data_IF_480509539737
#
_entry.id   IF_480509539737
#
_cell.length_a   1.000
_cell.length_b   1.000
_cell.length_c   1.000
_cell.angle_alpha   90.00
_cell.angle_beta   90.00
_cell.angle_gamma   90.00
#
_symmetry.space_group_name_H-M   'P 1'
#
loop_
_entity.id
_entity.type
_entity.pdbx_description
1 polymer ?
#
# COMPACT_ATOMS: atom_id res chain seq x y z
N UNK A 1 -14.93 22.73 -0.29
CA UNK A 1 -15.55 21.87 -1.51
C UNK A 1 -15.23 22.21 -3.04
N UNK A 2 -13.97 22.43 -3.18
CA UNK A 2 -14.04 22.36 -4.59
C UNK A 2 -13.04 21.11 -4.60
N UNK A 3 -14.30 20.47 -5.01
CA UNK A 3 -14.33 19.32 -6.06
C UNK A 3 -12.79 19.22 -6.44
N UNK A 4 -11.51 17.78 -6.39
CA UNK A 4 -10.28 18.24 -7.07
C UNK A 4 -9.94 16.99 -7.16
N UNK A 5 -8.68 16.79 -8.18
CA UNK A 5 -8.42 15.46 -8.82
C UNK A 5 -6.62 15.76 -8.14
N UNK A 6 -6.30 14.95 -7.30
CA UNK A 6 -4.86 15.32 -6.79
C UNK A 6 -4.29 13.98 -7.69
N UNK A 7 -3.47 13.68 -8.66
CA UNK A 7 -2.12 12.76 -9.13
C UNK A 7 -1.38 12.91 -8.35
N UNK A 8 -0.99 11.34 -7.75
CA UNK A 8 0.60 11.13 -7.08
C UNK A 8 1.35 9.91 -8.18
N UNK A 9 2.71 10.36 -7.71
CA UNK A 9 3.37 9.04 -8.27
C UNK A 9 3.86 8.14 -7.55
N UNK A 10 4.09 7.03 -8.00
CA UNK A 10 4.92 5.72 -7.49
C UNK A 10 5.72 5.27 -8.24
N UNK A 11 6.77 4.66 -7.95
CA UNK A 11 7.72 4.02 -9.02
C UNK A 11 7.40 2.50 -8.29
N UNK A 12 7.19 1.91 -7.00
CA UNK A 12 7.71 0.45 -6.85
C UNK A 12 6.32 -0.03 -6.31
N UNK A 13 6.02 0.70 -5.33
CA UNK A 13 4.36 0.32 -4.61
C UNK A 13 3.52 1.11 -3.84
N UNK A 14 2.36 0.66 -3.98
CA UNK A 14 1.21 1.32 -3.32
C UNK A 14 -0.14 0.38 -2.28
N UNK A 15 -0.01 0.61 -1.43
CA UNK A 15 -0.98 -0.11 0.14
C UNK A 15 -2.24 1.00 0.09
N UNK A 16 -3.05 -0.25 0.27
CA UNK A 16 -4.38 0.63 0.89
C UNK A 16 -5.12 -0.07 2.24
N UNK A 17 -6.42 -0.41 2.61
CA UNK A 17 -6.59 -1.13 3.68
C UNK A 17 -5.87 -0.80 4.99
N UNK A 18 -5.86 -1.78 5.81
CA UNK A 18 -5.28 -2.18 7.13
C UNK A 18 -3.60 -2.36 6.53
N UNK A 19 -3.10 -2.49 5.44
CA UNK A 19 -2.08 -2.47 5.36
C UNK A 19 -1.58 -0.79 4.69
N UNK A 20 -2.45 -0.34 3.75
CA UNK A 20 -2.01 1.65 3.70
C UNK A 20 -1.65 1.90 4.97
N UNK A 21 -2.34 1.89 6.19
CA UNK A 21 -1.72 2.40 7.24
C UNK A 21 -0.67 2.24 8.15
N UNK A 22 0.03 0.96 7.53
CA UNK A 22 1.09 0.89 8.20
C UNK A 22 2.52 1.85 8.03
N UNK A 23 2.64 1.76 6.88
CA UNK A 23 4.10 3.59 7.19
C UNK A 23 3.31 4.63 7.77
N UNK A 24 2.05 5.21 7.76
CA UNK A 24 1.67 6.32 8.47
C UNK A 24 2.07 5.57 10.65
N UNK A 25 1.40 4.71 10.71
CA UNK A 25 1.48 4.26 12.39
C UNK A 25 3.13 4.30 12.49
N UNK A 26 3.86 4.08 11.44
CA UNK A 26 5.33 3.62 11.76
C UNK A 26 6.29 5.25 11.90
N UNK A 27 5.85 6.15 11.03
CA UNK A 27 5.70 7.45 11.41
C UNK A 27 5.00 7.65 12.91
N UNK A 28 4.39 7.77 12.38
CA UNK A 28 3.61 8.45 14.29
C UNK A 28 4.19 7.85 15.18
N UNK A 29 4.64 6.55 15.52
CA UNK A 29 5.07 5.52 16.12
C UNK A 29 6.83 6.10 17.06
N UNK A 30 7.36 6.37 15.43
CA UNK A 30 8.77 6.87 15.22
C UNK A 30 9.03 8.30 15.81
N UNK A 31 8.25 8.98 15.63
CA UNK A 31 8.22 10.21 15.81
C UNK A 31 7.74 10.90 17.83
N UNK A 32 6.95 9.71 18.31
CA UNK A 32 7.00 9.56 19.65
C UNK A 32 8.27 9.17 20.37
N UNK A 33 8.59 7.96 19.32
CA UNK A 33 9.65 7.02 20.06
C UNK A 33 11.22 6.77 19.82
N UNK A 34 11.51 8.20 19.10
CA UNK A 34 12.77 8.65 18.57
C UNK A 34 14.28 8.26 19.26
N UNK A 35 14.03 8.92 21.02
CA UNK A 35 15.38 7.75 21.24
C UNK A 35 15.25 6.53 21.52
N UNK A 36 14.31 5.94 21.99
CA UNK A 36 13.93 4.57 21.83
C UNK A 36 14.93 4.04 20.86
N UNK A 37 14.44 4.25 19.52
CA UNK A 37 14.44 4.11 18.27
C UNK A 37 15.85 3.94 17.84
N UNK A 38 16.42 5.10 18.34
CA UNK A 38 17.89 5.22 18.19
C UNK A 38 18.96 4.10 18.95
N UNK A 39 18.89 4.06 20.15
CA UNK A 39 19.24 3.04 21.06
C UNK A 39 19.21 1.54 20.42
N UNK A 40 18.05 0.71 20.18
CA UNK A 40 17.83 -0.18 19.24
C UNK A 40 17.91 -0.19 18.00
N UNK A 41 18.56 0.94 17.25
CA UNK A 41 19.32 1.08 15.81
C UNK A 41 20.46 0.83 16.42
N UNK A 42 21.20 1.47 17.12
CA UNK A 42 22.50 1.20 17.74
C UNK A 42 23.14 -0.32 17.81
N UNK A 43 22.10 -0.76 18.58
CA UNK A 43 22.31 -2.55 19.01
C UNK A 43 22.01 -3.72 17.94
N UNK A 44 21.39 -3.46 16.55
CA UNK A 44 20.80 -4.57 16.03
C UNK A 44 20.74 -4.30 14.24
N UNK A 45 21.23 -2.43 14.46
CA UNK A 45 21.21 -2.09 12.75
C UNK A 45 19.51 -1.42 11.98
N UNK A 46 20.01 -0.49 12.02
CA UNK A 46 18.73 0.38 11.71
C UNK A 46 17.34 -0.51 10.40
N UNK A 47 18.19 -1.34 9.62
CA UNK A 47 17.58 -2.27 8.28
C UNK A 47 17.02 -2.93 9.37
N UNK A 48 17.42 -3.67 10.47
CA UNK A 48 16.54 -4.92 10.98
C UNK A 48 15.28 -4.36 11.96
N UNK A 49 15.15 -3.02 12.27
CA UNK A 49 14.53 -2.13 13.08
C UNK A 49 13.15 -2.11 12.18
N UNK A 50 13.69 -1.74 10.99
CA UNK A 50 12.71 -1.26 9.85
C UNK A 50 11.51 -2.70 9.74
N UNK A 51 12.25 -3.56 9.02
CA UNK A 51 11.85 -5.01 8.89
C UNK A 51 10.85 -5.17 10.00
N UNK A 52 11.27 -5.39 11.31
CA UNK A 52 10.65 -5.74 12.84
C UNK A 52 9.66 -4.77 12.99
N UNK A 53 9.84 -3.69 12.74
CA UNK A 53 8.37 -2.14 13.10
C UNK A 53 7.69 -2.82 11.66
N UNK A 54 7.78 -3.13 10.56
CA UNK A 54 7.01 -3.28 9.19
C UNK A 54 6.08 -4.59 9.42
N UNK A 55 6.62 -5.51 10.15
CA UNK A 55 6.06 -6.58 10.67
C UNK A 55 4.95 -6.49 11.80
N UNK A 56 5.66 -6.10 12.68
CA UNK A 56 4.60 -5.35 13.68
C UNK A 56 3.21 -5.17 13.70
N UNK A 57 3.41 -4.21 12.84
CA UNK A 57 2.73 -2.81 12.73
C UNK A 57 1.56 -3.39 11.58
N UNK A 58 2.07 -4.41 10.99
CA UNK A 58 1.43 -5.06 10.00
C UNK A 58 0.61 -6.34 10.22
N UNK A 59 1.10 -6.94 10.97
CA UNK A 59 0.32 -8.13 11.88
C UNK A 59 -0.57 -7.64 12.55
N UNK A 60 -0.78 -6.09 13.41
CA UNK A 60 -1.24 -5.82 13.99
C UNK A 60 -2.87 -5.13 13.54
N UNK A 61 -2.59 -4.85 12.23
CA UNK A 61 -3.92 -4.10 11.42
C UNK A 61 -4.25 -5.13 11.49
N UNK A 62 -3.70 -6.05 10.03
CA UNK A 62 -4.03 -7.22 9.38
C UNK A 62 -4.93 -7.85 10.98
N UNK A 63 -4.37 -8.13 11.64
CA UNK A 63 -5.52 -9.25 12.52
C UNK A 63 -7.18 -8.02 13.09
N UNK A 64 -5.97 -6.91 13.41
CA UNK A 64 -7.49 -6.07 13.96
C UNK A 64 -8.29 -5.54 12.80
N UNK A 65 -7.82 -5.26 11.68
CA UNK A 65 -9.19 -5.85 10.52
C UNK A 65 -10.00 -6.88 10.20
N UNK A 66 -9.17 -8.43 10.27
CA UNK A 66 -9.94 -9.42 10.34
C UNK A 66 -10.82 -9.63 11.51
N UNK A 67 -10.63 -9.24 12.82
CA UNK A 67 -11.44 -8.72 14.00
C UNK A 67 -12.59 -8.10 13.76
N UNK A 68 -12.01 -7.10 13.61
CA UNK A 68 -13.44 -5.68 13.68
C UNK A 68 -13.90 -5.60 12.01
N UNK A 69 -14.63 -5.45 11.69
CA UNK A 69 -15.41 -4.84 10.18
C UNK A 69 -15.76 -3.42 10.00
N UNK A 70 -15.56 -2.58 11.31
CA UNK A 70 -15.80 -1.10 10.95
C UNK A 70 -13.96 -0.69 10.53
N UNK A 71 -12.94 -1.34 11.41
CA UNK A 71 -12.00 -0.80 10.83
C UNK A 71 -11.51 -1.00 9.22
N UNK A 72 -12.23 -2.08 8.48
CA UNK A 72 -12.16 -2.13 7.04
C UNK A 72 -13.19 -1.18 6.12
N UNK A 73 -12.57 -0.37 5.02
CA UNK A 73 -13.55 0.47 4.72
C UNK A 73 -14.68 -0.67 3.63
N UNK A 74 -15.60 0.00 3.51
CA UNK A 74 -16.52 -0.57 2.43
C UNK A 74 -16.65 0.07 1.18
N UNK A 75 -15.97 -0.97 0.52
CA UNK A 75 -15.33 0.18 -0.99
C UNK A 75 -15.83 -0.98 -2.34
N UNK A 76 -16.40 -0.17 -3.32
CA UNK A 76 -16.71 -0.85 -4.54
C UNK A 76 -15.24 -0.73 -5.82
N UNK A 77 -15.18 -1.61 -6.10
CA UNK A 77 -14.44 -1.44 -7.19
C UNK A 77 -14.45 -2.17 -8.21
N UNK A 78 -14.44 -0.95 -9.47
CA UNK A 78 -14.36 -1.05 -11.06
C UNK A 78 -16.14 -0.77 -10.69
N UNK A 79 -17.01 -0.29 -10.37
CA UNK A 79 -17.80 0.19 -10.33
C UNK A 79 -18.77 -1.14 -10.13
N UNK A 80 -18.46 -2.06 -9.69
CA UNK A 80 -19.38 -3.37 -10.15
C UNK A 80 -19.04 -4.04 -8.02
N UNK A 81 -18.07 -4.14 -8.04
CA UNK A 81 -17.52 -5.04 -6.91
C UNK A 81 -17.50 -4.25 -5.37
N UNK A 82 -18.90 -4.58 -4.39
CA UNK A 82 -18.62 -4.15 -3.32
C UNK A 82 -17.96 -4.93 -2.28
N UNK A 83 -17.04 -4.19 -1.35
CA UNK A 83 -16.57 -5.40 -0.80
C UNK A 83 -15.40 -4.64 0.59
N UNK A 84 -15.40 -5.34 1.87
CA UNK A 84 -14.75 -4.89 2.95
C UNK A 84 -13.54 -4.79 2.33
N UNK A 85 -12.46 -3.84 2.49
CA UNK A 85 -11.28 -4.08 2.08
C UNK A 85 -10.63 -4.68 3.43
N UNK A 86 -10.01 -5.50 3.31
CA UNK A 86 -8.72 -5.69 4.43
C UNK A 86 -7.43 -5.12 3.62
N UNK A 87 -7.14 -5.46 2.91
CA UNK A 87 -5.71 -5.02 2.21
C UNK A 87 -6.02 -4.79 1.00
N UNK A 88 -5.10 -3.98 0.47
CA UNK A 88 -4.84 -4.17 -1.48
C UNK A 88 -3.14 -3.89 -1.51
N UNK A 89 -2.62 -4.62 -2.12
CA UNK A 89 -0.79 -4.04 -2.79
C UNK A 89 -0.97 -4.09 -4.13
N UNK A 90 -0.76 -2.99 -4.50
CA UNK A 90 0.34 -3.18 -5.91
C UNK A 90 1.27 -3.07 -6.10
N UNK A 91 1.89 -3.73 -6.82
CA UNK A 91 3.38 -4.10 -6.77
C UNK A 91 4.25 -4.18 -8.00
N UNK A 92 5.16 -3.74 -8.47
CA UNK A 92 5.76 -4.11 -9.69
C UNK A 92 7.50 -4.99 -9.51
N UNK A 93 7.75 -5.33 -7.94
CA UNK A 93 8.57 -6.18 -7.85
C UNK A 93 8.26 -7.60 -6.73
N UNK A 94 8.92 -8.95 -6.93
CA UNK A 94 8.18 -9.27 -5.89
C UNK A 94 9.27 -8.88 -4.41
N UNK A 95 8.44 -8.65 -3.05
CA UNK A 95 8.81 -8.47 -1.98
C UNK A 95 8.14 -9.12 -0.67
N UNK A 96 9.35 -10.64 -0.20
CA UNK A 96 8.78 -11.19 0.71
C UNK A 96 8.70 -10.46 2.35
N UNK A 97 7.97 -10.88 2.51
CA UNK A 97 6.58 -11.83 2.46
C UNK A 97 5.34 -11.94 1.65
N UNK A 98 5.12 -10.89 0.88
CA UNK A 98 4.06 -10.59 -0.02
C UNK A 98 4.04 -11.62 -1.15
N UNK A 99 2.70 -11.79 -1.36
CA UNK A 99 2.63 -12.84 -2.65
C UNK A 99 2.95 -12.10 -3.90
N UNK A 100 3.44 -12.92 -4.41
CA UNK A 100 4.44 -12.55 -5.82
C UNK A 100 3.36 -12.14 -6.74
N UNK A 101 3.52 -11.03 -7.35
CA UNK A 101 2.45 -10.21 -8.06
C UNK A 101 2.56 -10.19 -9.83
N UNK A 102 3.37 -11.33 -10.06
CA UNK A 102 3.15 -11.76 -11.35
C UNK A 102 3.56 -10.67 -12.42
N UNK A 103 4.35 -10.11 -12.26
CA UNK A 103 4.66 -8.94 -13.04
C UNK A 103 6.25 -8.22 -12.80
N UNK A 104 7.39 -8.05 -13.05
CA UNK A 104 8.41 -7.43 -13.63
C UNK A 104 8.88 -6.20 -13.68
N UNK A 105 9.89 -6.22 -12.72
CA UNK A 105 9.82 -4.71 -12.82
C UNK A 105 9.84 -3.77 -14.07
N UNK A 106 10.55 -4.30 -15.03
CA UNK A 106 10.70 -4.18 -16.35
C UNK A 106 9.36 -4.01 -16.91
N UNK A 107 8.70 -4.78 -16.27
CA UNK A 107 7.19 -4.39 -17.59
C UNK A 107 6.44 -3.43 -17.36
N UNK A 108 6.00 -2.81 -18.55
CA UNK A 108 4.82 -2.01 -18.28
C UNK A 108 3.26 -2.14 -17.35
N UNK A 109 3.60 -2.87 -16.60
CA UNK A 109 2.50 -2.87 -15.94
C UNK A 109 2.63 -3.25 -14.22
N UNK A 110 1.59 -3.19 -12.90
CA UNK A 110 1.59 -3.69 -12.19
C UNK A 110 0.78 -4.64 -11.18
N UNK A 111 1.45 -5.64 -10.59
CA UNK A 111 0.73 -6.47 -9.99
C UNK A 111 -0.59 -6.48 -8.81
N UNK A 112 -1.58 -6.06 -8.76
CA UNK A 112 -2.37 -5.74 -7.39
C UNK A 112 -2.76 -7.29 -7.37
N UNK A 113 -2.64 -7.81 -5.81
CA UNK A 113 -3.36 -8.32 -4.49
C UNK A 113 -4.24 -7.49 -4.22
N UNK A 114 -5.78 -7.59 -4.16
CA UNK A 114 -6.72 -7.19 -3.27
C UNK A 114 -7.07 -8.65 -2.47
N UNK A 115 -6.81 -8.20 -1.22
CA UNK A 115 -7.79 -8.69 -0.17
C UNK A 115 -9.20 -8.61 0.63
N UNK A 116 -10.12 -9.01 0.06
CA UNK A 116 -11.54 -9.04 1.11
C UNK A 116 -11.39 -9.49 2.81
N UNK A 117 -11.93 -8.54 3.86
CA UNK A 117 -11.93 -8.97 4.73
C UNK A 117 -12.44 -10.30 5.13
N UNK A 118 -13.53 -10.64 4.27
CA UNK A 118 -14.07 -12.45 4.29
C UNK A 118 -14.32 -12.34 2.58
N UNK A 119 -14.08 -13.48 2.54
CA UNK A 119 -13.71 -13.92 0.88
C UNK A 119 -12.02 -14.34 0.58
N UNK A 120 -12.87 -14.92 -0.63
CA UNK A 120 -11.35 -15.25 -1.32
C UNK A 120 -10.43 -14.17 -1.68
N UNK A 121 -9.05 -13.48 -1.67
CA UNK A 121 -7.92 -12.63 -2.33
C UNK A 121 -8.30 -13.24 -3.64
N UNK A 122 -7.78 -12.14 -4.77
CA UNK A 122 -7.93 -12.27 -5.54
C UNK A 122 -6.69 -11.00 -6.13
N UNK A 123 -5.85 -11.28 -7.67
CA UNK A 123 -5.50 -11.09 -8.58
C UNK A 123 -5.68 -10.27 -9.34
N UNK A 124 -5.12 -9.53 -9.74
CA UNK A 124 -5.33 -8.68 -11.14
C UNK A 124 -3.98 -8.17 -11.25
N UNK A 125 -3.16 -8.86 -12.89
CA UNK A 125 -2.32 -7.46 -13.42
C UNK A 125 -3.29 -5.95 -14.55
N UNK A 126 -2.51 -5.44 -13.79
CA UNK A 126 -3.32 -4.10 -14.79
C UNK A 126 -2.01 -3.26 -15.79
N UNK A 127 -2.53 -3.63 -16.76
CA UNK A 127 -1.23 -3.37 -18.12
C UNK A 127 -1.55 -1.96 -18.16
N UNK A 128 -0.32 -0.75 -19.14
CA UNK A 128 -0.62 0.22 -19.82
C UNK A 128 -2.65 0.59 -20.36
N UNK A 129 -2.58 1.76 -20.19
CA UNK A 129 -4.06 2.02 -20.58
C UNK A 129 -4.96 1.28 -19.95
N UNK A 130 -5.42 0.33 -18.70
CA UNK A 130 -5.63 -0.26 -18.15
C UNK A 130 -6.38 0.95 -16.82
N UNK A 131 -7.17 0.66 -16.03
CA UNK A 131 -7.34 1.00 -14.82
C UNK A 131 -7.82 0.61 -13.73
N UNK A 132 -7.54 0.65 -12.63
CA UNK A 132 -8.43 0.39 -11.42
C UNK A 132 -8.63 1.41 -10.51
N UNK A 133 -10.37 1.07 -10.10
CA UNK A 133 -10.57 2.19 -9.37
C UNK A 133 -11.32 2.16 -8.44
N UNK A 134 -11.07 2.98 -6.92
CA UNK A 134 -11.60 1.93 -5.85
C UNK A 134 -12.39 3.52 -5.32
N UNK A 135 -13.83 3.44 -4.67
CA UNK A 135 -14.79 3.93 -4.49
C UNK A 135 -15.36 4.11 -2.82
N UNK A 136 -14.77 4.40 -2.29
CA UNK A 136 -15.27 4.78 -0.49
C UNK A 136 -16.85 4.86 -0.50
N UNK A 137 -17.61 3.49 0.21
CA UNK A 137 -18.83 3.78 0.44
C UNK A 137 -19.27 4.22 2.07
N UNK A 138 -18.47 3.83 2.66
CA UNK A 138 -18.38 4.07 4.04
C UNK A 138 -18.03 4.86 5.13
N UNK A 139 -17.12 6.10 4.21
CA UNK A 139 -16.08 6.85 4.95
C UNK A 139 -15.68 8.01 3.80
N UNK A 140 -15.31 9.00 4.08
CA UNK A 140 -15.10 10.53 3.36
C UNK A 140 -14.09 9.95 2.62
N UNK A 141 -12.59 9.03 3.98
CA UNK A 141 -11.11 9.60 3.19
C UNK A 141 -10.79 8.25 4.13
N UNK A 142 -9.71 7.84 3.36
CA UNK A 142 -8.68 6.63 3.89
C UNK A 142 -7.28 7.54 3.50
N UNK A 143 -6.41 7.15 4.77
CA UNK A 143 -4.83 6.65 4.24
C UNK A 143 -4.61 5.45 3.46
N UNK A 144 -3.82 5.63 2.98
CA UNK A 144 -2.68 4.50 1.96
C UNK A 144 -1.55 5.14 2.08
N UNK A 145 -0.76 4.19 1.12
CA UNK A 145 0.60 4.69 0.91
C UNK A 145 0.77 4.41 -0.49
N UNK A 146 2.16 5.50 -0.95
CA UNK A 146 3.10 5.11 -1.98
C UNK A 146 4.27 5.19 -1.46
N UNK A 147 4.84 4.19 -2.11
CA UNK A 147 6.40 4.18 -1.59
C UNK A 147 7.04 4.43 -0.14
N UNK A 148 5.92 3.55 0.04
CA UNK A 148 6.36 4.03 1.97
C UNK A 148 5.91 5.53 2.53
N UNK A 149 5.45 6.47 1.16
CA UNK A 149 4.81 7.67 2.19
C UNK A 149 3.72 7.56 2.60
N UNK A 150 2.98 7.73 3.21
CA UNK A 150 1.76 7.68 3.80
C UNK A 150 1.19 9.06 3.13
N UNK A 151 -0.18 8.51 2.49
CA UNK A 151 -0.90 9.60 1.67
C UNK A 151 -2.78 9.06 1.92
N UNK A 152 -3.35 10.38 1.74
CA UNK A 152 -4.68 10.15 1.72
C UNK A 152 -5.86 10.36 0.57
N UNK A 153 -6.52 9.89 0.72
CA UNK A 153 -7.55 9.74 -0.37
C UNK A 153 -9.46 10.13 -0.06
N UNK A 154 -9.64 11.16 -0.57
CA UNK A 154 -11.29 11.32 -0.31
C UNK A 154 -12.09 11.17 -1.46
N UNK A 155 -13.24 10.09 -0.94
CA UNK A 155 -14.12 9.68 -2.15
C UNK A 155 -14.03 8.60 -2.77
N UNK A 156 -12.86 8.88 -3.56
CA UNK A 156 -12.47 7.93 -4.69
C UNK A 156 -10.88 8.05 -4.76
N UNK A 157 -10.51 6.68 -5.19
CA UNK A 157 -8.50 6.37 -5.62
C UNK A 157 -9.08 5.96 -7.18
N UNK A 158 -8.00 5.82 -8.25
CA UNK A 158 -7.64 5.64 -9.54
C UNK A 158 -5.99 5.46 -9.31
N UNK A 159 -6.15 3.74 -9.80
CA UNK A 159 -4.67 3.12 -10.04
C UNK A 159 -3.93 3.12 -11.89
N UNK A 160 -3.38 3.90 -12.26
CA UNK A 160 -3.43 3.67 -13.66
C UNK A 160 -1.51 3.58 -13.36
N UNK A 161 -1.55 2.90 -14.66
CA UNK A 161 0.25 2.67 -15.25
C UNK A 161 0.32 3.78 -16.04
N UNK A 162 1.76 4.63 -15.36
CA UNK A 162 1.90 5.35 -16.09
C UNK A 162 3.52 5.37 -16.94
N UNK A 163 3.95 4.69 -16.95
CA UNK A 163 5.21 3.48 -17.32
C UNK A 163 6.13 3.29 -16.97
N UNK A 164 6.97 2.83 -17.65
CA UNK A 164 8.64 2.34 -17.11
C UNK A 164 9.40 3.08 -16.94
N UNK A 165 10.34 3.56 -15.93
CA UNK A 165 11.27 4.15 -15.44
C UNK A 165 12.61 3.21 -15.43
N UNK A 166 13.40 3.19 -17.10
CA UNK A 166 14.91 2.64 -17.21
C UNK A 166 15.59 3.20 -15.87
N UNK A 167 15.82 1.90 -15.01
CA UNK A 167 16.92 2.59 -14.76
C UNK A 167 18.59 2.21 -15.30
N UNK A 168 19.29 3.51 -15.98
CA UNK A 168 20.61 3.48 -16.41
C UNK A 168 21.64 3.52 -15.24
N UNK A 169 22.74 2.43 -14.95
CA UNK A 169 23.46 2.46 -13.86
C UNK A 169 23.87 3.80 -14.18
N UNK A 170 25.04 4.44 -13.26
CA UNK A 170 25.88 5.27 -13.81
C UNK A 170 27.32 4.63 -13.91
N UNK A 171 27.59 5.04 -14.80
CA UNK A 171 29.21 4.59 -15.02
C UNK A 171 30.00 5.05 -14.29
N UNK A 172 30.59 4.42 -13.62
CA UNK A 172 31.75 4.63 -12.29
C UNK A 172 32.87 4.82 -13.02
N UNK A 173 32.74 6.30 -13.57
CA UNK A 173 34.45 6.48 -14.49
C UNK A 173 35.82 6.73 -12.78
#
# INVERSE_FOLDING_TARGET
PDGGTAVRHAVTMCGLGQWGLVPGDISRWRERHARGRERAASWVGLERVNVIEYVIFGAARMLAGTVSRSRCAMVEIDGAKQMRLLALAALNLPLPPLPDPGVAMGDEAIGLTVVPRLGRPFRRRLEAGDSFTLRLLDRDSVEFFLDEDPEEATGWLKLDVAGVLAFVPGQNA
#
